data_IF_050375928665
#
_entry.id   IF_050375928665
#
_cell.length_a   1.000
_cell.length_b   1.000
_cell.length_c   1.000
_cell.angle_alpha   90.00
_cell.angle_beta   90.00
_cell.angle_gamma   90.00
#
_symmetry.space_group_name_H-M   'P 1'
#
loop_
_entity.id
_entity.type
_entity.pdbx_description
1 polymer ?
#
# COMPACT_ATOMS: atom_id res chain seq x y z
N UNK A 1 0.21 -25.20 -43.52
CA UNK A 1 1.31 -26.09 -42.29
C UNK A 1 1.21 -24.88 -41.01
N UNK A 2 0.19 -25.86 -40.54
CA UNK A 2 -0.05 -25.47 -38.64
C UNK A 2 0.99 -25.84 -38.06
N UNK A 3 1.82 -24.40 -37.22
CA UNK A 3 2.54 -24.86 -35.80
C UNK A 3 1.94 -24.38 -35.19
N UNK A 4 1.08 -25.52 -34.79
CA UNK A 4 1.06 -25.81 -33.01
C UNK A 4 1.42 -25.19 -31.73
N UNK A 5 2.02 -24.20 -31.08
CA UNK A 5 2.73 -23.95 -29.93
C UNK A 5 2.14 -24.28 -28.63
N UNK A 6 2.83 -25.13 -27.78
CA UNK A 6 2.10 -25.79 -26.54
C UNK A 6 2.06 -24.72 -25.45
N UNK A 7 1.26 -24.60 -24.88
CA UNK A 7 0.98 -23.65 -23.77
C UNK A 7 1.57 -24.22 -22.17
N UNK A 8 2.57 -24.05 -22.06
CA UNK A 8 3.07 -24.48 -20.65
C UNK A 8 2.93 -23.63 -19.63
N UNK A 9 1.08 -24.29 -18.84
CA UNK A 9 1.28 -24.09 -17.58
C UNK A 9 2.13 -23.84 -16.63
N UNK A 10 3.33 -22.89 -16.10
CA UNK A 10 3.80 -23.10 -15.00
C UNK A 10 3.01 -22.91 -13.83
N UNK A 11 3.01 -23.62 -13.11
CA UNK A 11 2.48 -23.08 -11.58
C UNK A 11 3.45 -23.00 -10.57
N UNK A 12 4.00 -21.77 -10.81
CA UNK A 12 4.79 -21.30 -9.47
C UNK A 12 3.92 -21.05 -8.02
N UNK A 13 4.06 -22.42 -7.47
CA UNK A 13 3.75 -22.36 -6.09
C UNK A 13 4.82 -20.80 -5.08
N UNK A 14 3.89 -20.02 -4.99
CA UNK A 14 4.25 -18.98 -3.82
C UNK A 14 3.53 -19.35 -2.48
N UNK A 15 4.38 -20.22 -1.96
CA UNK A 15 4.10 -20.23 -0.65
C UNK A 15 4.22 -18.98 0.23
N UNK A 16 3.22 -18.73 0.31
CA UNK A 16 3.07 -17.29 1.83
C UNK A 16 3.61 -18.08 3.14
N UNK A 17 4.95 -17.47 3.37
CA UNK A 17 5.35 -18.02 4.31
C UNK A 17 4.91 -16.37 5.12
N UNK A 18 3.79 -16.64 5.85
CA UNK A 18 2.98 -15.53 6.41
C UNK A 18 4.43 -15.49 8.01
N UNK A 19 4.48 -14.55 7.93
CA UNK A 19 5.37 -13.93 9.08
C UNK A 19 4.86 -14.12 10.22
N UNK A 20 4.52 -14.93 10.99
CA UNK A 20 4.18 -15.10 12.49
C UNK A 20 4.99 -14.52 13.46
N UNK A 21 4.97 -12.81 13.35
CA UNK A 21 5.57 -12.43 14.19
C UNK A 21 4.83 -10.93 14.45
N UNK A 22 4.42 -11.10 16.03
CA UNK A 22 4.14 -9.72 16.86
C UNK A 22 2.42 -9.16 16.40
N UNK A 23 1.56 -9.70 15.85
CA UNK A 23 0.55 -9.12 16.34
C UNK A 23 0.00 -9.80 17.72
N UNK A 24 0.57 -8.66 18.89
CA UNK A 24 0.46 -8.93 20.03
C UNK A 24 -0.73 -9.34 20.82
N UNK A 25 -1.01 -9.13 22.43
CA UNK A 25 -2.16 -9.42 23.17
C UNK A 25 -3.20 -8.73 22.85
N UNK A 26 -3.10 -7.24 22.36
CA UNK A 26 -4.35 -7.28 21.82
C UNK A 26 -5.39 -7.50 21.10
N UNK A 27 -5.12 -8.68 19.77
CA UNK A 27 -6.06 -9.47 18.94
C UNK A 27 -6.21 -10.79 20.24
N UNK A 28 -6.08 -11.00 20.77
CA UNK A 28 -6.59 -11.94 22.08
C UNK A 28 -7.74 -10.84 22.85
N UNK A 29 -7.23 -9.29 23.47
CA UNK A 29 -8.15 -8.73 24.17
C UNK A 29 -9.39 -8.31 23.81
N UNK A 30 -9.08 -8.00 22.39
CA UNK A 30 -10.23 -7.69 20.92
C UNK A 30 -10.91 -8.30 20.99
N UNK A 31 -10.62 -9.73 21.05
CA UNK A 31 -12.00 -11.19 20.97
C UNK A 31 -12.38 -11.33 21.78
N UNK A 32 -11.86 -11.38 23.13
CA UNK A 32 -12.19 -11.15 24.61
C UNK A 32 -13.05 -10.38 24.76
N UNK A 33 -13.23 -8.64 24.86
CA UNK A 33 -14.01 -7.62 24.38
C UNK A 33 -15.40 -7.84 23.49
N UNK A 34 -14.98 -8.68 22.66
CA UNK A 34 -16.55 -9.07 21.26
C UNK A 34 -16.84 -9.93 21.92
N UNK A 35 -16.62 -10.66 22.43
CA UNK A 35 -17.65 -11.99 22.75
C UNK A 35 -18.47 -11.40 24.36
N UNK A 36 -17.40 -10.64 24.93
CA UNK A 36 -18.13 -10.09 26.41
C UNK A 36 -19.67 -9.52 25.64
N UNK A 37 -19.06 -8.62 24.78
CA UNK A 37 -20.54 -7.56 24.65
C UNK A 37 -21.27 -8.52 23.93
N UNK A 38 -20.42 -9.26 22.99
CA UNK A 38 -21.90 -10.56 22.07
C UNK A 38 -22.63 -11.11 22.95
N UNK A 39 -22.49 -11.69 24.21
CA UNK A 39 -22.61 -12.20 25.20
C UNK A 39 -23.59 -11.70 25.99
N UNK A 40 -23.40 -10.37 26.28
CA UNK A 40 -23.71 -9.15 27.35
C UNK A 40 -25.17 -8.72 26.47
N UNK A 41 -24.81 -8.65 25.07
CA UNK A 41 -26.27 -8.23 24.06
C UNK A 41 -27.30 -9.51 23.73
N UNK A 42 -26.38 -10.90 24.21
CA UNK A 42 -27.37 -11.97 23.83
C UNK A 42 -28.64 -12.14 25.53
N UNK A 43 -27.85 -11.37 26.17
CA UNK A 43 -28.46 -11.63 27.59
C UNK A 43 -29.65 -10.65 27.93
N UNK A 44 -28.87 -9.09 27.13
CA UNK A 44 -29.58 -8.21 27.29
C UNK A 44 -31.04 -7.57 26.28
N UNK A 45 -30.83 -8.38 25.19
CA UNK A 45 -31.89 -8.20 24.33
C UNK A 45 -32.88 -9.51 24.15
N UNK A 46 -34.18 -9.25 23.98
CA UNK A 46 -35.63 -9.57 24.16
C UNK A 46 -34.96 -11.12 22.95
N UNK A 47 -34.39 -11.87 22.45
CA UNK A 47 -33.43 -12.70 21.48
C UNK A 47 -33.63 -13.75 22.31
N UNK A 48 -32.84 -13.73 23.49
CA UNK A 48 -33.41 -14.80 24.18
C UNK A 48 -34.66 -15.52 24.68
N UNK A 49 -35.65 -14.72 24.42
CA UNK A 49 -37.52 -15.11 24.46
C UNK A 49 -37.52 -16.27 22.89
N UNK A 50 -37.13 -15.58 22.01
CA UNK A 50 -37.25 -16.32 20.64
C UNK A 50 -36.28 -17.37 20.62
N UNK A 51 -34.86 -17.81 21.31
CA UNK A 51 -34.09 -18.64 20.81
C UNK A 51 -33.87 -19.88 22.32
N UNK A 52 -34.68 -19.09 23.63
CA UNK A 52 -34.57 -20.07 24.46
C UNK A 52 -36.00 -20.33 25.15
N UNK A 53 -36.82 -19.58 24.21
CA UNK A 53 -38.30 -20.27 24.72
C UNK A 53 -38.43 -21.41 23.47
N UNK A 54 -37.56 -22.15 23.69
CA UNK A 54 -37.89 -23.93 23.36
C UNK A 54 -38.82 -24.19 24.87
N UNK A 55 -40.28 -23.81 24.76
CA UNK A 55 -40.98 -25.16 25.68
C UNK A 55 -40.43 -26.25 24.64
N UNK A 56 -39.81 -27.12 24.61
CA UNK A 56 -39.32 -28.24 24.88
C UNK A 56 -40.82 -28.41 24.42
N UNK A 57 -41.05 -29.11 23.08
CA UNK A 57 -42.66 -29.97 22.80
C UNK A 57 -42.04 -31.48 23.58
N UNK A 58 -42.80 -32.00 24.49
CA UNK A 58 -43.32 -33.23 24.99
C UNK A 58 -43.89 -33.67 23.70
N UNK A 59 -42.15 -34.63 22.97
CA UNK A 59 -42.52 -35.08 21.88
C UNK A 59 -43.34 -36.12 22.85
N UNK A 60 -44.71 -36.20 22.20
CA UNK A 60 -45.98 -37.70 22.28
C UNK A 60 -44.77 -38.80 21.69
N UNK A 61 -45.12 -39.96 22.42
CA UNK A 61 -44.19 -41.02 21.62
C UNK A 61 -45.28 -41.71 20.94
N UNK A 62 -45.48 -40.80 19.81
CA UNK A 62 -46.63 -41.31 18.46
C UNK A 62 -46.26 -42.30 17.52
N UNK A 63 -45.64 -43.75 18.22
CA UNK A 63 -45.70 -44.44 17.28
C UNK A 63 -47.47 -45.10 16.54
N UNK A 64 -47.46 -43.97 15.73
CA UNK A 64 -48.40 -43.79 15.00
C UNK A 64 -47.83 -44.60 13.10
N UNK A 65 -48.26 -45.75 12.80
CA UNK A 65 -48.51 -45.93 11.61
C UNK A 65 -49.03 -44.81 10.66
N UNK A 66 -48.09 -44.96 9.25
CA UNK A 66 -48.26 -43.67 8.06
C UNK A 66 -49.82 -43.40 7.84
N UNK A 67 -50.57 -43.96 8.33
CA UNK A 67 -52.08 -43.58 7.99
C UNK A 67 -52.33 -42.36 8.56
N UNK A 68 -52.32 -42.82 10.37
CA UNK A 68 -52.71 -41.04 10.86
C UNK A 68 -51.49 -40.11 11.13
N UNK A 69 -50.56 -39.80 9.96
CA UNK A 69 -49.51 -39.11 9.58
C UNK A 69 -50.07 -38.40 8.62
N UNK A 70 -50.56 -38.80 7.60
CA UNK A 70 -51.41 -38.75 6.38
C UNK A 70 -52.83 -38.02 6.89
N UNK A 71 -53.21 -38.32 7.73
CA UNK A 71 -54.30 -37.88 8.25
C UNK A 71 -54.04 -36.11 8.85
N UNK A 72 -53.32 -35.86 9.79
CA UNK A 72 -52.70 -35.27 10.02
C UNK A 72 -52.18 -33.91 9.42
N UNK A 73 -51.11 -34.48 8.19
CA UNK A 73 -50.87 -33.61 6.84
C UNK A 73 -52.23 -33.26 6.26
N UNK A 74 -53.36 -33.81 5.96
CA UNK A 74 -54.40 -33.58 5.08
C UNK A 74 -55.09 -32.10 6.15
N UNK A 75 -55.10 -32.85 7.46
CA UNK A 75 -55.70 -31.70 8.51
C UNK A 75 -55.13 -30.19 8.59
N UNK A 76 -54.11 -30.35 8.13
CA UNK A 76 -52.90 -28.95 8.75
C UNK A 76 -53.21 -28.42 6.72
N UNK A 77 -53.34 -29.36 5.92
CA UNK A 77 -53.39 -28.68 4.62
C UNK A 77 -54.92 -28.42 4.13
N UNK A 78 -55.75 -29.01 5.09
CA UNK A 78 -57.35 -28.16 5.27
C UNK A 78 -57.52 -26.78 5.75
N UNK A 79 -56.90 -26.82 7.10
CA UNK A 79 -56.75 -25.80 7.64
C UNK A 79 -56.26 -24.59 7.12
N UNK A 80 -55.05 -24.69 6.17
CA UNK A 80 -54.27 -23.76 5.82
C UNK A 80 -55.06 -23.37 4.29
N UNK A 81 -55.76 -24.26 3.58
CA UNK A 81 -56.32 -24.00 2.51
C UNK A 81 -57.46 -23.49 3.06
N UNK A 82 -58.39 -23.15 4.11
CA UNK A 82 -59.15 -22.50 4.43
C UNK A 82 -58.97 -21.34 5.42
N UNK A 83 -57.96 -21.15 5.83
CA UNK A 83 -56.88 -19.92 6.10
C UNK A 83 -56.91 -19.05 4.68
N UNK A 84 -55.93 -19.64 3.72
CA UNK A 84 -56.12 -18.71 2.62
C UNK A 84 -57.09 -18.76 2.06
N UNK A 85 -57.95 -19.42 1.54
CA UNK A 85 -59.62 -18.85 1.10
C UNK A 85 -60.41 -18.33 2.25
N UNK A 86 -60.23 -17.66 3.33
CA UNK A 86 -60.61 -16.63 4.44
C UNK A 86 -59.83 -15.47 4.02
N UNK A 87 -58.64 -15.64 3.57
CA UNK A 87 -57.40 -14.25 3.33
C UNK A 87 -57.96 -14.03 1.86
N UNK A 88 -58.26 -14.90 1.10
CA UNK A 88 -58.80 -14.53 -0.43
C UNK A 88 -60.72 -13.69 -0.37
N UNK A 89 -60.88 -14.21 0.26
CA UNK A 89 -62.10 -13.63 0.23
C UNK A 89 -61.97 -12.47 1.34
N UNK A 90 -61.18 -12.37 2.17
CA UNK A 90 -61.06 -10.56 2.53
C UNK A 90 -60.28 -9.99 2.14
N UNK A 91 -59.92 -10.28 0.92
CA UNK A 91 -59.34 -9.42 -0.10
C UNK A 91 -59.95 -9.10 -1.22
N UNK A 92 -61.07 -10.13 -1.74
CA UNK A 92 -61.97 -10.06 -2.44
C UNK A 92 -63.00 -8.87 -2.03
N UNK A 93 -63.64 -9.48 -0.85
CA UNK A 93 -64.33 -7.74 0.41
C UNK A 93 -63.39 -6.54 -0.30
N UNK A 94 -62.27 -6.43 0.37
CA UNK A 94 -61.53 -5.63 0.17
C UNK A 94 -61.63 -4.68 -1.59
N UNK A 95 -61.65 -5.60 -2.06
CA UNK A 95 -61.13 -5.03 -3.75
C UNK A 95 -62.58 -4.72 -3.53
N UNK A 96 -64.19 -5.31 -3.86
CA UNK A 96 -65.28 -4.39 -3.62
C UNK A 96 -65.76 -3.58 -3.60
N UNK A 97 -65.19 -3.63 -1.79
CA UNK A 97 -65.15 -2.37 -1.69
C UNK A 97 -64.94 -1.02 -1.71
N UNK A 98 -63.05 -1.16 -2.56
CA UNK A 98 -62.86 -0.22 -3.11
C UNK A 98 -63.19 0.24 -4.67
N UNK A 99 -63.59 -0.80 -5.45
CA UNK A 99 -64.60 -0.71 -6.31
C UNK A 99 -66.02 0.20 -6.12
N UNK A 100 -67.15 -0.21 -5.22
CA UNK A 100 -68.07 0.43 -4.26
C UNK A 100 -67.30 2.27 -4.34
N UNK A 101 -66.49 2.20 -3.33
CA UNK A 101 -66.36 3.29 -3.13
C UNK A 101 -65.80 4.34 -4.54
N UNK A 102 -65.09 3.27 -5.16
CA UNK A 102 -64.81 4.00 -6.51
C UNK A 102 -65.65 4.55 -7.53
N UNK A 103 -66.73 3.89 -7.11
CA UNK A 103 -68.15 4.19 -8.02
C UNK A 103 -68.75 4.89 -7.24
N UNK A 104 -69.44 5.15 -6.44
CA UNK A 104 -69.40 6.71 -5.21
C UNK A 104 -68.50 7.88 -6.02
N UNK A 105 -67.67 7.53 -5.60
CA UNK A 105 -66.77 8.81 -6.11
C UNK A 105 -66.98 9.16 -7.38
N UNK A 106 -66.61 8.56 -8.37
CA UNK A 106 -66.97 8.82 -9.75
C UNK A 106 -67.99 8.88 -9.95
N UNK A 107 -69.22 8.50 -9.35
CA UNK A 107 -70.92 9.07 -9.45
C UNK A 107 -71.58 10.53 -8.51
N UNK A 108 -70.53 10.79 -7.76
CA UNK A 108 -71.00 11.85 -7.20
C UNK A 108 -69.78 13.29 -7.07
N UNK A 109 -68.46 13.05 -7.64
CA UNK A 109 -67.90 13.39 -7.87
C UNK A 109 -66.98 13.70 -9.35
N UNK A 110 -67.11 14.01 -10.21
CA UNK A 110 -66.81 14.46 -11.74
C UNK A 110 -65.23 14.93 -11.11
N UNK A 111 -65.48 15.95 -10.42
CA UNK A 111 -64.30 16.78 -10.36
C UNK A 111 -63.21 15.63 -9.80
N UNK A 112 -63.55 14.78 -9.05
CA UNK A 112 -62.22 13.56 -8.61
C UNK A 112 -61.48 13.19 -9.61
N UNK A 113 -62.08 12.46 -10.89
CA UNK A 113 -61.38 11.88 -11.86
C UNK A 113 -60.82 13.04 -12.69
N UNK A 114 -61.16 14.07 -12.84
CA UNK A 114 -60.45 15.30 -13.84
C UNK A 114 -59.51 15.10 -12.36
N UNK A 115 -58.98 15.77 -11.74
CA UNK A 115 -58.48 15.99 -10.88
C UNK A 115 -56.91 14.80 -10.78
N UNK A 116 -57.61 13.68 -10.79
CA UNK A 116 -56.91 12.82 -10.70
C UNK A 116 -56.07 12.65 -11.91
N UNK A 117 -57.14 13.17 -13.12
CA UNK A 117 -56.33 12.90 -14.37
C UNK A 117 -55.28 14.18 -14.49
N UNK A 118 -55.39 15.48 -13.94
CA UNK A 118 -54.91 16.63 -13.46
C UNK A 118 -53.71 16.39 -13.00
N UNK A 119 -53.40 15.92 -12.01
CA UNK A 119 -52.17 15.15 -11.18
C UNK A 119 -51.55 14.46 -11.97
N UNK A 120 -52.03 13.52 -12.28
CA UNK A 120 -51.53 12.49 -13.22
C UNK A 120 -50.65 13.47 -14.49
N UNK A 121 -51.32 14.15 -15.13
CA UNK A 121 -50.47 14.84 -16.16
C UNK A 121 -48.97 15.16 -15.70
N UNK A 122 -49.63 15.90 -14.37
CA UNK A 122 -48.13 16.78 -13.71
C UNK A 122 -47.32 16.23 -13.28
N UNK A 123 -47.75 15.13 -12.63
CA UNK A 123 -46.78 13.94 -12.67
C UNK A 123 -45.77 13.40 -13.76
N UNK A 124 -46.43 12.76 -14.55
CA UNK A 124 -45.92 12.48 -15.89
C UNK A 124 -45.05 13.67 -16.37
N UNK A 125 -45.23 14.49 -16.86
CA UNK A 125 -44.80 16.24 -17.17
C UNK A 125 -43.32 16.11 -16.50
N UNK A 126 -43.49 16.00 -14.76
CA UNK A 126 -42.51 16.28 -14.13
C UNK A 126 -41.41 15.10 -14.15
N UNK A 127 -41.91 14.21 -14.16
CA UNK A 127 -40.97 12.89 -14.60
C UNK A 127 -40.39 12.82 -15.70
N UNK A 128 -40.75 12.97 -16.55
CA UNK A 128 -40.54 13.18 -18.36
C UNK A 128 -39.15 14.19 -18.38
N UNK A 129 -39.67 15.28 -17.60
CA UNK A 129 -38.42 16.14 -17.81
C UNK A 129 -36.97 15.37 -16.59
N UNK A 130 -37.48 14.82 -15.59
CA UNK A 130 -36.16 14.83 -14.90
C UNK A 130 -35.93 13.46 -15.64
N UNK A 131 -36.52 12.40 -16.36
CA UNK A 131 -35.59 11.50 -16.96
C UNK A 131 -35.18 11.87 -18.05
N UNK A 132 -35.28 12.83 -19.22
CA UNK A 132 -34.50 13.50 -20.01
C UNK A 132 -33.64 13.85 -19.77
N UNK A 133 -33.26 15.16 -18.87
CA UNK A 133 -32.59 16.07 -18.30
C UNK A 133 -31.15 15.20 -17.61
N UNK A 134 -31.53 14.26 -16.47
CA UNK A 134 -30.68 13.64 -16.39
C UNK A 134 -30.32 12.00 -17.69
N UNK A 135 -30.55 11.72 -18.57
CA UNK A 135 -30.06 11.02 -19.59
C UNK A 135 -29.28 11.13 -20.13
N UNK A 136 -29.62 13.20 -20.46
CA UNK A 136 -28.85 14.12 -21.13
C UNK A 136 -27.49 14.43 -20.49
N UNK A 137 -27.59 14.48 -19.68
CA UNK A 137 -26.40 14.54 -18.74
C UNK A 137 -25.65 13.23 -18.15
N UNK A 138 -26.51 12.63 -18.25
CA UNK A 138 -25.36 11.26 -18.37
C UNK A 138 -24.34 11.02 -19.50
N UNK A 139 -25.23 11.43 -20.78
CA UNK A 139 -24.82 10.97 -22.03
C UNK A 139 -23.50 11.91 -22.00
N UNK A 140 -23.81 13.52 -21.59
CA UNK A 140 -22.89 14.05 -21.93
C UNK A 140 -21.60 14.23 -20.89
N UNK A 141 -22.17 13.01 -19.81
CA UNK A 141 -20.83 13.03 -18.65
C UNK A 141 -19.94 11.85 -19.13
N UNK A 142 -20.46 10.90 -20.02
CA UNK A 142 -19.58 9.75 -20.95
C UNK A 142 -19.11 10.21 -22.34
N UNK A 143 -19.66 11.16 -22.40
CA UNK A 143 -18.90 11.95 -24.02
C UNK A 143 -17.53 12.64 -23.70
N UNK A 144 -17.10 13.59 -22.61
CA UNK A 144 -16.37 13.82 -21.88
C UNK A 144 -15.19 12.96 -21.35
N UNK A 145 -16.31 11.96 -20.51
CA UNK A 145 -15.33 11.00 -19.81
C UNK A 145 -14.31 10.39 -21.58
N UNK A 146 -14.91 10.21 -22.50
CA UNK A 146 -14.47 9.72 -23.85
C UNK A 146 -13.33 10.47 -24.16
N UNK A 147 -13.66 11.82 -24.50
CA UNK A 147 -12.98 12.65 -24.67
C UNK A 147 -11.32 13.25 -23.95
N UNK A 148 -11.41 12.79 -22.85
CA UNK A 148 -10.53 12.75 -21.57
C UNK A 148 -9.92 11.51 -20.88
N UNK A 149 -10.21 10.47 -21.93
CA UNK A 149 -10.24 9.13 -21.70
C UNK A 149 -10.11 8.65 -20.18
N UNK A 150 -11.14 9.18 -18.97
CA UNK A 150 -11.27 8.97 -18.02
C UNK A 150 -12.26 8.32 -17.92
N UNK A 151 -12.81 6.97 -17.52
CA UNK A 151 -13.81 6.54 -17.08
C UNK A 151 -14.94 7.37 -16.12
N UNK A 152 -14.11 8.01 -15.12
CA UNK A 152 -14.37 7.65 -13.47
C UNK A 152 -15.51 8.56 -13.35
N UNK A 153 -15.07 10.06 -13.95
CA UNK A 153 -16.36 11.25 -13.91
C UNK A 153 -17.98 10.51 -14.44
N UNK A 154 -18.01 9.52 -15.86
CA UNK A 154 -19.05 8.96 -16.08
C UNK A 154 -19.86 7.84 -15.11
N UNK A 155 -19.01 6.86 -14.55
CA UNK A 155 -19.85 5.80 -13.63
C UNK A 155 -20.11 6.82 -12.00
N UNK A 156 -19.24 7.96 -11.75
CA UNK A 156 -19.97 8.65 -10.67
C UNK A 156 -21.20 8.79 -11.11
N UNK A 157 -21.45 9.71 -12.23
CA UNK A 157 -22.13 10.08 -12.92
C UNK A 157 -23.98 9.46 -13.05
N UNK A 158 -23.42 8.70 -13.79
CA UNK A 158 -24.32 7.08 -13.67
C UNK A 158 -24.71 6.36 -12.29
N UNK A 159 -23.92 6.34 -11.46
CA UNK A 159 -24.42 5.56 -10.01
C UNK A 159 -25.85 6.68 -9.43
N UNK A 160 -25.21 8.15 -9.52
CA UNK A 160 -26.22 9.27 -9.35
C UNK A 160 -27.52 9.07 -9.48
N UNK A 161 -27.38 8.62 -10.89
CA UNK A 161 -28.82 9.29 -12.26
C UNK A 161 -29.15 8.00 -12.63
N UNK A 162 -28.70 6.49 -12.43
CA UNK A 162 -29.27 5.84 -13.44
C UNK A 162 -30.71 4.94 -12.67
N UNK A 163 -30.62 5.30 -11.08
CA UNK A 163 -31.63 4.95 -10.48
C UNK A 163 -32.63 6.00 -10.19
N UNK A 164 -32.58 7.36 -10.31
CA UNK A 164 -33.75 7.92 -10.63
C UNK A 164 -34.26 8.29 -12.06
N UNK A 165 -33.66 7.48 -13.28
CA UNK A 165 -33.72 7.54 -14.67
C UNK A 165 -34.89 6.86 -15.00
N UNK A 166 -34.59 5.43 -14.26
CA UNK A 166 -35.18 4.14 -14.08
C UNK A 166 -36.49 4.73 -13.09
N UNK A 167 -36.18 5.08 -12.10
CA UNK A 167 -37.48 5.52 -11.18
C UNK A 167 -38.81 6.26 -12.33
N UNK A 168 -38.15 7.13 -12.51
CA UNK A 168 -38.82 8.05 -13.34
C UNK A 168 -39.53 7.39 -14.63
N UNK A 169 -38.74 6.43 -15.09
CA UNK A 169 -39.52 5.43 -16.66
C UNK A 169 -40.63 4.78 -16.13
N UNK A 170 -40.44 4.35 -15.13
CA UNK A 170 -41.64 3.41 -14.40
C UNK A 170 -42.67 4.19 -14.13
N UNK A 171 -42.39 5.57 -13.62
CA UNK A 171 -43.40 6.88 -13.42
C UNK A 171 -44.37 7.01 -14.72
N UNK A 172 -43.06 6.98 -15.35
CA UNK A 172 -43.93 7.56 -17.19
C UNK A 172 -44.52 6.47 -17.58
N UNK A 173 -44.45 5.12 -17.72
CA UNK A 173 -45.42 4.33 -17.97
C UNK A 173 -46.92 4.14 -16.95
N UNK A 174 -46.44 4.33 -15.99
CA UNK A 174 -47.63 4.23 -15.08
C UNK A 174 -48.90 5.23 -15.66
N UNK A 175 -48.44 6.63 -15.60
CA UNK A 175 -48.71 7.68 -16.39
C UNK A 175 -49.59 7.04 -17.80
N UNK A 176 -49.07 6.81 -19.00
CA UNK A 176 -48.99 6.19 -19.65
C UNK A 176 -50.94 5.84 -19.79
N UNK A 177 -50.69 4.37 -18.58
CA UNK A 177 -51.74 3.26 -18.57
C UNK A 177 -52.76 4.29 -18.03
N UNK A 178 -52.37 5.30 -17.02
CA UNK A 178 -54.01 6.00 -16.00
C UNK A 178 -54.56 6.82 -17.22
N UNK A 179 -53.42 7.81 -18.12
CA UNK A 179 -54.08 8.64 -18.76
C UNK A 179 -55.25 7.86 -19.93
N UNK A 180 -54.77 6.64 -20.56
CA UNK A 180 -55.48 5.77 -21.30
C UNK A 180 -54.78 6.32 -22.98
N UNK A 181 -53.13 6.82 -22.89
CA UNK A 181 -53.02 7.55 -24.33
C UNK A 181 -52.46 6.12 -24.88
N UNK A 182 -53.30 5.93 -25.59
CA UNK A 182 -53.07 4.76 -27.02
C UNK A 182 -52.40 3.94 -26.10
N UNK A 183 -52.99 3.08 -24.96
CA UNK A 183 -52.17 2.26 -24.08
C UNK A 183 -51.45 1.54 -25.04
N UNK A 184 -51.61 0.39 -25.78
CA UNK A 184 -50.86 -0.30 -26.63
C UNK A 184 -49.96 -0.11 -27.02
N UNK A 185 -49.54 0.84 -27.89
CA UNK A 185 -48.74 1.45 -28.65
C UNK A 185 -47.72 2.22 -28.27
N UNK A 186 -47.84 3.16 -27.19
CA UNK A 186 -47.43 3.81 -26.18
C UNK A 186 -46.56 3.36 -25.85
N UNK A 187 -47.31 1.87 -24.82
CA UNK A 187 -46.58 1.54 -23.96
C UNK A 187 -45.73 0.63 -24.32
N UNK A 188 -46.13 -0.05 -25.53
CA UNK A 188 -44.80 -1.03 -26.29
C UNK A 188 -43.34 0.26 -26.77
N UNK A 189 -43.73 1.43 -26.68
CA UNK A 189 -42.60 2.31 -27.43
C UNK A 189 -42.03 2.44 -25.82
N UNK A 190 -42.44 2.75 -24.98
CA UNK A 190 -41.88 2.94 -23.24
C UNK A 190 -41.23 1.82 -23.11
N UNK A 191 -41.71 0.52 -23.36
CA UNK A 191 -41.12 -0.34 -22.50
C UNK A 191 -39.73 -0.87 -23.78
N UNK A 192 -39.59 -0.57 -24.83
CA UNK A 192 -38.51 -0.41 -25.57
C UNK A 192 -37.62 0.88 -25.27
N UNK A 193 -37.68 1.88 -24.88
CA UNK A 193 -37.13 2.85 -23.99
C UNK A 193 -36.43 2.45 -22.79
N UNK A 194 -37.30 1.89 -21.79
CA UNK A 194 -37.09 1.16 -20.68
C UNK A 194 -35.83 0.17 -20.95
N UNK A 195 -36.07 -0.64 -21.74
CA UNK A 195 -35.02 -2.05 -22.13
C UNK A 195 -34.01 -1.19 -22.45
N UNK A 196 -33.49 -0.37 -23.51
CA UNK A 196 -32.70 0.34 -23.79
C UNK A 196 -31.91 0.85 -23.00
N UNK A 197 -32.63 1.39 -22.04
CA UNK A 197 -31.87 2.43 -20.85
C UNK A 197 -31.39 0.96 -19.96
N UNK A 198 -31.85 -0.39 -19.65
CA UNK A 198 -31.25 -1.56 -18.83
C UNK A 198 -30.17 -2.07 -19.62
N UNK A 199 -30.43 -1.68 -20.52
CA UNK A 199 -28.66 -2.22 -21.46
C UNK A 199 -28.04 -1.13 -20.96
N UNK A 200 -28.45 0.13 -21.17
CA UNK A 200 -27.38 1.00 -21.04
C UNK A 200 -26.93 0.68 -19.68
N UNK A 201 -27.31 0.50 -18.43
CA UNK A 201 -26.75 0.76 -16.95
C UNK A 201 -26.00 -0.67 -16.72
N UNK A 202 -26.64 -2.04 -17.76
CA UNK A 202 -25.80 -3.46 -17.52
C UNK A 202 -24.14 -2.75 -17.67
N UNK A 203 -24.18 -1.84 -18.81
CA UNK A 203 -22.64 -1.55 -19.51
C UNK A 203 -22.20 -0.43 -18.38
N UNK A 204 -22.68 0.16 -17.97
CA UNK A 204 -21.90 1.12 -17.46
C UNK A 204 -21.64 0.46 -16.05
N UNK A 205 -22.54 -1.07 -15.77
CA UNK A 205 -21.83 -1.54 -14.34
C UNK A 205 -20.65 -1.93 -14.67
N UNK A 206 -20.48 -2.89 -16.18
CA UNK A 206 -19.19 -3.07 -16.78
C UNK A 206 -18.34 -2.12 -16.49
N UNK A 207 -18.56 -0.99 -16.94
CA UNK A 207 -16.89 0.21 -16.66
C UNK A 207 -16.90 0.34 -15.20
N UNK A 208 -17.91 0.62 -14.41
CA UNK A 208 -17.46 0.34 -13.09
C UNK A 208 -16.12 -0.17 -12.48
N UNK A 209 -16.74 -1.65 -13.18
CA UNK A 209 -15.99 -3.06 -12.35
C UNK A 209 -14.21 -2.87 -13.04
N UNK A 210 -14.57 -2.23 -14.62
CA UNK A 210 -13.12 -1.78 -15.22
C UNK A 210 -12.42 -0.77 -14.32
N UNK A 211 -13.02 0.28 -14.16
CA UNK A 211 -12.46 1.48 -13.38
C UNK A 211 -11.80 0.60 -12.46
N UNK A 212 -12.84 0.38 -11.39
CA UNK A 212 -12.23 -0.43 -9.75
C UNK A 212 -10.75 -1.87 -10.20
N UNK A 213 -10.49 -1.85 -11.62
CA UNK A 213 -9.47 -2.80 -11.91
C UNK A 213 -8.91 -2.16 -12.36
N UNK A 214 -8.49 -0.80 -13.16
CA UNK A 214 -7.49 0.23 -12.73
C UNK A 214 -7.11 0.68 -11.93
N UNK A 215 -7.78 0.98 -10.92
CA UNK A 215 -7.60 1.40 -9.60
C UNK A 215 -6.84 0.79 -8.70
N UNK A 216 -6.84 -0.69 -8.77
CA UNK A 216 -6.35 -1.75 -8.10
C UNK A 216 -5.32 -2.53 -9.08
N UNK A 217 -5.04 -1.78 -9.89
CA UNK A 217 -3.81 -1.88 -10.65
C UNK A 217 -2.90 -0.82 -10.92
N UNK A 218 -3.68 0.38 -10.42
CA UNK A 218 -2.29 1.56 -10.05
C UNK A 218 -1.76 2.16 -8.50
N UNK A 219 -2.19 1.18 -7.74
CA UNK A 219 -2.09 1.18 -6.41
C UNK A 219 -0.49 1.03 -6.03
N UNK A 220 -0.21 -0.38 -6.49
CA UNK A 220 0.45 -1.09 -6.20
C UNK A 220 1.68 -0.24 -6.76
N UNK A 221 1.50 0.33 -8.27
CA UNK A 221 2.34 0.84 -9.00
C UNK A 221 3.25 2.25 -8.11
N UNK A 222 1.83 3.12 -7.58
CA UNK A 222 2.23 4.51 -6.94
C UNK A 222 3.15 3.96 -5.49
N UNK A 223 3.12 2.56 -4.87
CA UNK A 223 3.71 2.58 -3.81
C UNK A 223 5.35 1.88 -4.21
N UNK A 224 5.07 1.24 -5.20
CA UNK A 224 6.41 0.81 -5.91
C UNK A 224 6.75 2.43 -6.13
N UNK A 225 6.73 3.40 -7.26
CA UNK A 225 7.26 4.49 -7.19
C UNK A 225 7.83 4.84 -6.08
N UNK A 226 6.86 5.54 -4.58
CA UNK A 226 7.13 5.98 -3.56
C UNK A 226 8.62 5.07 -2.79
N UNK A 227 8.38 3.99 -3.13
CA UNK A 227 9.47 3.22 -2.66
C UNK A 227 11.07 3.00 -3.28
N UNK A 228 11.01 3.47 -4.84
CA UNK A 228 11.95 3.79 -5.59
C UNK A 228 12.54 5.03 -5.24
N UNK A 229 11.63 6.30 -5.19
CA UNK A 229 12.09 8.07 -5.11
C UNK A 229 12.58 7.70 -3.41
N UNK A 230 12.02 7.16 -2.02
CA UNK A 230 12.75 6.66 -1.11
C UNK A 230 14.13 6.23 -1.28
N UNK A 231 14.56 5.08 -2.11
CA UNK A 231 15.82 4.51 -2.76
C UNK A 231 16.62 5.19 -2.94
N UNK A 232 16.28 6.11 -3.55
CA UNK A 232 17.08 7.25 -4.54
C UNK A 232 17.36 8.33 -3.97
N UNK A 233 16.74 9.07 -3.00
CA UNK A 233 16.76 9.52 -1.99
C UNK A 233 17.71 8.98 -1.03
N UNK A 234 17.84 7.90 -0.93
CA UNK A 234 19.06 7.07 0.28
C UNK A 234 20.38 6.82 -0.55
N UNK A 235 20.51 6.44 -1.98
CA UNK A 235 22.12 6.47 -2.54
C UNK A 235 23.16 7.77 -2.67
N UNK A 236 22.74 8.64 -2.43
CA UNK A 236 23.43 9.69 -2.40
C UNK A 236 24.55 9.17 -0.50
N UNK A 237 23.88 9.27 0.34
CA UNK A 237 23.90 9.21 2.10
C UNK A 237 25.03 7.88 2.29
N UNK A 238 24.80 6.98 0.99
CA UNK A 238 25.46 5.49 1.17
C UNK A 238 27.27 5.64 -0.05
N UNK A 239 26.82 6.63 -0.88
CA UNK A 239 28.36 7.12 -1.58
C UNK A 239 28.84 8.01 -0.49
N UNK A 240 28.36 8.90 -0.05
CA UNK A 240 29.17 9.77 0.98
C UNK A 240 29.71 8.79 1.72
N UNK A 241 29.29 7.91 2.45
CA UNK A 241 29.61 7.11 3.68
C UNK A 241 30.95 6.00 2.94
N UNK A 242 30.63 5.86 1.47
CA UNK A 242 31.68 5.03 0.94
C UNK A 242 32.94 6.21 0.64
N UNK A 243 32.61 7.06 0.33
CA UNK A 243 34.11 8.06 0.37
C UNK A 243 34.78 8.56 1.45
N UNK A 244 33.72 9.30 2.41
CA UNK A 244 34.09 8.93 3.79
C UNK A 244 35.26 8.39 4.37
N UNK A 245 34.96 7.55 4.30
CA UNK A 245 35.34 5.74 5.01
C UNK A 245 36.65 5.52 3.97
N UNK A 246 36.74 5.49 2.75
CA UNK A 246 37.66 5.69 2.02
C UNK A 246 38.40 6.36 2.40
N UNK A 247 38.43 7.68 2.60
CA UNK A 247 39.26 8.97 2.60
C UNK A 247 40.20 8.70 4.22
N UNK A 248 39.32 8.40 5.35
CA UNK A 248 39.66 8.03 6.16
C UNK A 248 40.56 6.45 6.66
N UNK A 249 40.42 5.67 5.44
CA UNK A 249 41.05 4.71 5.56
C UNK A 249 42.87 4.97 4.68
N UNK A 250 42.79 5.72 3.76
CA UNK A 250 43.79 6.77 3.52
C UNK A 250 44.96 7.45 4.56
N UNK A 251 44.59 8.29 5.00
CA UNK A 251 44.52 8.87 6.00
C UNK A 251 45.51 8.04 7.39
N UNK A 252 45.11 6.78 8.05
CA UNK A 252 45.07 6.03 8.51
C UNK A 252 46.46 5.05 8.10
N UNK A 253 46.08 5.25 6.36
CA UNK A 253 47.47 4.53 6.13
C UNK A 253 48.74 5.62 5.61
N UNK A 254 48.38 6.34 5.34
CA UNK A 254 49.48 7.38 5.98
C UNK A 254 50.13 7.74 7.16
N UNK A 255 49.62 7.46 8.50
CA UNK A 255 49.99 7.75 9.35
C UNK A 255 51.09 6.35 10.07
N UNK A 256 50.46 5.38 9.48
CA UNK A 256 51.05 3.69 9.39
C UNK A 256 52.66 4.38 8.80
N UNK A 257 52.72 4.78 7.45
CA UNK A 257 54.13 5.38 7.05
C UNK A 257 55.05 5.92 7.49
N UNK A 258 54.18 6.92 8.10
CA UNK A 258 54.89 7.78 9.23
C UNK A 258 55.23 7.18 10.51
N UNK A 259 54.71 6.55 10.90
CA UNK A 259 55.31 5.53 12.24
C UNK A 259 55.98 4.78 11.64
N UNK A 260 56.22 4.29 10.85
CA UNK A 260 57.64 3.24 10.00
C UNK A 260 58.54 4.21 9.63
N UNK A 261 58.45 5.48 8.95
CA UNK A 261 59.71 6.23 8.93
C UNK A 261 60.34 6.76 10.40
N UNK A 262 59.27 6.99 11.36
CA UNK A 262 59.84 7.44 12.85
C UNK A 262 60.62 6.27 13.38
N UNK A 263 60.01 4.82 13.36
CA UNK A 263 60.81 3.88 14.09
C UNK A 263 62.13 3.43 13.30
N UNK A 264 62.28 3.68 12.15
CA UNK A 264 63.37 3.51 11.30
C UNK A 264 64.23 4.81 12.10
N UNK A 265 64.09 6.04 12.07
CA UNK A 265 64.87 6.53 12.97
C UNK A 265 65.49 6.67 14.00
N UNK A 266 64.04 6.37 14.77
CA UNK A 266 64.50 5.95 16.38
C UNK A 266 65.53 4.55 16.31
N UNK A 267 65.50 3.34 14.96
CA UNK A 267 66.25 2.09 15.09
C UNK A 267 67.38 3.41 15.22
N UNK A 268 68.41 3.72 13.95
CA UNK A 268 69.24 4.39 13.54
C UNK A 268 69.62 5.13 14.89
N UNK A 269 69.08 5.95 15.74
CA UNK A 269 69.73 6.55 16.37
C UNK A 269 70.14 5.16 18.03
N UNK A 270 69.08 4.14 17.98
CA UNK A 270 69.13 3.37 19.19
C UNK A 270 71.14 2.73 18.71
N UNK A 271 70.91 2.13 17.49
CA UNK A 271 72.48 2.12 16.78
C UNK A 271 73.80 2.47 17.04
N UNK A 272 73.43 4.22 16.91
CA UNK A 272 74.25 5.03 17.57
C UNK A 272 74.54 5.40 19.18
N UNK A 273 73.88 5.22 20.19
CA UNK A 273 73.54 4.94 21.04
C UNK A 273 74.44 3.77 21.85
N UNK A 274 74.30 2.32 20.98
CA UNK A 274 74.81 1.58 21.32
C UNK A 274 76.44 1.70 21.19
N UNK A 275 76.82 2.24 19.75
CA UNK A 275 77.85 2.22 19.37
C UNK A 275 79.02 3.41 20.20
N UNK A 276 78.21 4.76 20.60
CA UNK A 276 78.98 5.51 22.06
C UNK A 276 79.12 4.83 23.25
N UNK A 277 78.15 3.69 23.56
CA UNK A 277 78.18 3.08 25.06
C UNK A 277 79.31 1.71 24.79
N UNK A 278 79.32 1.75 23.35
CA UNK A 278 80.45 0.22 23.44
C UNK A 278 82.00 0.93 23.31
N UNK A 279 82.14 2.32 22.78
CA UNK A 279 82.97 3.45 22.70
C UNK A 279 83.82 4.02 24.45
N UNK A 280 82.62 4.58 24.93
CA UNK A 280 83.21 4.79 26.39
C UNK A 280 83.79 3.75 26.97
N UNK A 281 83.04 2.27 27.02
CA UNK A 281 83.40 1.20 27.93
C UNK A 281 84.79 0.83 27.75
N UNK A 282 85.07 1.08 25.94
CA UNK A 282 86.71 0.69 25.65
C UNK A 282 87.48 1.97 25.80
N UNK A 283 87.21 2.86 26.66
CA UNK A 283 87.41 4.46 27.03
C UNK A 283 87.90 4.45 28.33
N UNK A 284 87.10 3.13 29.44
CA UNK A 284 86.86 3.21 30.82
C UNK A 284 88.15 1.95 30.84
N UNK A 285 87.76 0.95 30.44
CA UNK A 285 88.76 -0.40 30.12
C UNK A 285 90.15 0.24 30.10
N UNK A 286 90.44 1.20 28.61
CA UNK A 286 91.82 1.61 28.65
C UNK A 286 92.42 2.42 29.50
N UNK A 287 91.68 3.52 30.07
CA UNK A 287 91.92 3.74 31.30
C UNK A 287 92.02 3.24 32.95
N UNK A 288 91.35 2.58 33.05
CA UNK A 288 91.80 1.27 34.44
C UNK A 288 92.87 0.75 34.00
N UNK A 289 93.25 0.01 32.93
CA UNK A 289 95.12 -0.57 32.54
C UNK A 289 95.61 0.52 32.68
N UNK A 290 95.37 1.41 32.36
CA UNK A 290 96.85 2.44 32.39
C UNK A 290 96.61 3.07 34.17
N UNK A 291 95.59 3.24 34.41
CA UNK A 291 95.59 3.39 36.38
C UNK A 291 96.19 2.50 37.14
N UNK A 292 95.93 0.94 36.67
CA UNK A 292 97.00 -0.37 36.99
C UNK A 292 98.22 -0.36 37.13
N UNK A 293 98.58 0.22 35.52
CA UNK A 293 100.16 0.10 35.11
C UNK A 293 100.91 1.65 36.09
N UNK A 294 100.20 2.40 36.50
CA UNK A 294 100.53 3.49 36.95
C UNK A 294 100.61 3.61 38.66
N UNK A 295 99.51 2.79 38.80
CA UNK A 295 99.63 2.42 40.32
C UNK A 295 100.98 0.95 40.33
N UNK A 296 100.98 -0.03 39.83
CA UNK A 296 102.14 -0.80 39.59
C UNK A 296 103.65 -0.33 39.60
N UNK A 297 103.57 0.96 38.74
CA UNK A 297 105.17 1.86 38.71
C UNK A 297 105.15 2.44 39.88
N UNK A 298 104.23 2.77 40.53
CA UNK A 298 104.43 3.78 42.05
C UNK A 298 104.52 2.76 42.78
N UNK A 299 104.44 1.73 43.15
CA UNK A 299 104.82 0.51 43.75
C UNK A 299 106.15 0.11 43.99
N UNK A 300 106.88 -0.33 42.48
CA UNK A 300 108.04 0.20 42.09
C UNK A 300 108.88 0.91 42.41
N UNK A 301 108.60 2.03 42.64
CA UNK A 301 109.03 3.62 43.00
C UNK A 301 109.64 3.39 44.26
N UNK A 302 108.74 2.57 45.63
CA UNK A 302 108.80 2.78 46.47
C UNK A 302 110.50 2.54 46.97
N UNK A 303 111.06 2.11 46.38
CA UNK A 303 112.60 2.31 46.50
C UNK A 303 113.17 3.46 46.43
N UNK A 304 112.90 4.90 46.86
CA UNK A 304 113.30 5.98 46.97
C UNK A 304 112.33 7.32 46.64
N UNK A 305 111.53 7.30 45.67
CA UNK A 305 110.77 8.15 45.21
C UNK A 305 109.56 8.57 45.43
N UNK A 306 108.46 9.85 45.57
CA UNK A 306 107.44 10.15 45.61
C UNK A 306 106.32 9.76 44.43
N UNK A 307 105.18 9.11 45.01
CA UNK A 307 104.80 8.63 43.99
C UNK A 307 104.26 10.02 42.92
N UNK A 308 103.64 9.74 41.85
CA UNK A 308 103.23 10.70 40.76
C UNK A 308 101.70 10.86 41.02
N UNK A 309 101.37 11.11 41.89
CA UNK A 309 99.63 11.19 42.38
C UNK A 309 98.89 12.16 41.58
N UNK A 310 99.28 13.12 40.87
CA UNK A 310 98.45 13.87 39.74
C UNK A 310 98.44 12.91 38.56
N UNK A 311 99.09 12.28 38.16
CA UNK A 311 99.00 11.55 37.27
C UNK A 311 97.47 10.16 37.64
N UNK A 312 97.48 9.85 38.58
CA UNK A 312 96.68 8.79 39.39
C UNK A 312 95.45 9.92 39.23
N UNK A 313 95.40 11.01 40.07
CA UNK A 313 94.26 11.88 40.22
C UNK A 313 93.56 12.13 39.02
N UNK A 314 94.18 12.25 37.81
CA UNK A 314 93.87 12.53 36.79
C UNK A 314 92.97 11.55 35.79
N UNK A 315 93.67 10.23 35.62
CA UNK A 315 93.26 8.92 35.56
C UNK A 315 91.94 8.31 36.20
N UNK A 316 91.80 8.80 37.83
CA UNK A 316 90.83 8.47 38.37
C UNK A 316 89.48 9.44 37.70
N UNK A 317 90.10 10.82 37.91
CA UNK A 317 88.42 11.74 37.22
C UNK A 317 88.36 11.28 35.78
N UNK A 318 88.89 11.05 34.65
CA UNK A 318 89.12 10.61 33.54
C UNK A 318 87.87 9.20 33.21
N UNK A 319 88.37 7.95 34.67
CA UNK A 319 87.55 7.13 34.67
C UNK A 319 86.02 6.90 35.24
N UNK A 320 85.67 8.50 36.36
CA UNK A 320 84.33 8.76 36.65
C UNK A 320 83.63 9.75 35.61
N UNK A 321 84.48 10.49 34.82
CA UNK A 321 84.02 10.70 33.43
C UNK A 321 83.16 9.92 32.21
N UNK A 322 84.30 8.92 32.02
CA UNK A 322 83.69 7.68 31.22
C UNK A 322 82.66 7.01 31.62
N UNK A 323 82.72 7.21 33.27
CA UNK A 323 81.11 5.76 33.71
C UNK A 323 79.82 7.01 33.88
N UNK A 324 80.39 8.34 34.03
CA UNK A 324 79.17 9.20 34.20
C UNK A 324 78.37 9.20 32.53
N UNK A 325 79.53 9.58 31.89
CA UNK A 325 79.04 9.18 30.22
C UNK A 325 78.02 8.04 29.49
N UNK A 326 78.90 6.90 30.54
CA UNK A 326 78.40 5.44 30.24
C UNK A 326 76.85 5.53 30.83
N UNK A 327 76.48 5.92 32.10
CA UNK A 327 75.30 5.98 32.47
C UNK A 327 74.16 6.90 31.51
N UNK A 328 74.99 7.92 31.25
CA UNK A 328 74.01 9.01 30.51
C UNK A 328 73.77 8.60 29.09
N UNK A 329 74.47 7.55 28.44
CA UNK A 329 74.15 6.83 27.35
C UNK A 329 73.29 5.78 27.60
N UNK A 330 73.18 4.79 28.36
CA UNK A 330 72.33 4.10 28.82
C UNK A 330 71.14 4.26 28.88
N UNK A 331 71.21 5.71 29.49
CA UNK A 331 69.91 5.93 30.02
C UNK A 331 69.04 6.31 28.78
N UNK A 332 70.02 7.32 27.90
CA UNK A 332 69.30 7.47 26.74
C UNK A 332 68.97 6.07 25.90
N UNK A 333 69.96 5.25 25.75
CA UNK A 333 69.39 3.84 25.30
C UNK A 333 68.10 3.08 25.49
N UNK A 334 67.64 3.32 26.63
CA UNK A 334 66.67 2.56 27.46
C UNK A 334 65.52 3.39 27.13
N UNK A 335 65.75 5.14 26.58
CA UNK A 335 64.65 6.05 26.53
C UNK A 335 64.48 5.66 24.92
N UNK A 336 65.44 5.43 24.58
CA UNK A 336 64.87 5.38 22.96
C UNK A 336 64.19 3.75 22.32
N UNK A 337 64.65 2.84 23.44
CA UNK A 337 64.12 1.26 23.30
C UNK A 337 62.47 1.43 23.75
N UNK A 338 62.22 2.47 25.01
CA UNK A 338 60.76 2.60 25.38
C UNK A 338 59.98 3.10 24.64
N UNK A 339 61.04 4.15 23.09
CA UNK A 339 60.44 5.05 22.56
C UNK A 339 59.91 4.07 21.38
N UNK A 340 60.75 3.28 20.84
CA UNK A 340 60.50 2.31 20.08
C UNK A 340 59.45 1.45 20.07
N UNK A 341 59.27 0.70 21.28
CA UNK A 341 57.88 -0.15 21.64
C UNK A 341 56.53 0.80 21.57
N UNK A 342 56.66 2.04 22.11
CA UNK A 342 55.64 2.68 22.00
C UNK A 342 55.04 2.66 20.77
N UNK A 343 56.44 3.34 19.74
CA UNK A 343 55.93 3.35 17.99
C UNK A 343 55.44 1.92 17.12
N UNK A 344 56.19 0.61 17.68
CA UNK A 344 55.47 -0.44 17.44
C UNK A 344 54.02 -0.64 17.88
N UNK A 345 53.92 -0.43 18.91
CA UNK A 345 52.01 -0.40 19.57
C UNK A 345 51.21 0.64 18.75
N UNK A 346 51.75 1.56 18.79
CA UNK A 346 50.89 2.79 17.93
C UNK A 346 50.58 2.24 16.20
N UNK A 347 51.66 1.78 15.74
CA UNK A 347 51.56 1.27 14.09
C UNK A 347 50.61 0.22 14.65
N UNK A 348 50.79 -0.95 15.16
CA UNK A 348 49.84 -1.99 15.20
C UNK A 348 48.34 -1.44 15.35
N UNK A 349 47.88 -0.42 16.17
CA UNK A 349 46.46 0.03 16.31
C UNK A 349 46.38 0.50 14.82
N UNK A 350 47.08 1.37 14.59
CA UNK A 350 46.80 1.92 13.24
C UNK A 350 45.81 1.27 11.96
N UNK A 351 47.42 0.34 11.82
CA UNK A 351 47.22 -0.91 10.86
C UNK A 351 45.30 -1.31 11.24
N UNK A 352 45.58 -2.25 12.45
CA UNK A 352 44.02 -2.95 12.50
C UNK A 352 42.75 -1.53 12.17
N UNK A 353 43.24 -0.37 12.67
CA UNK A 353 42.17 0.94 12.16
C UNK A 353 42.18 0.91 10.70
N UNK A 354 43.04 0.89 9.92
CA UNK A 354 43.01 1.21 8.43
C UNK A 354 42.37 0.04 7.69
N UNK A 355 42.90 -1.40 8.39
CA UNK A 355 41.80 -2.34 7.67
C UNK A 355 40.03 -2.98 8.13
N UNK A 356 39.72 -2.08 9.41
CA UNK A 356 38.67 -1.96 9.57
C UNK A 356 37.85 -0.72 8.24
N UNK A 357 38.29 0.20 8.58
CA UNK A 357 37.84 1.17 7.63
C UNK A 357 37.77 0.68 5.75
N UNK A 358 38.86 -0.06 5.96
CA UNK A 358 38.74 -0.50 4.43
C UNK A 358 37.53 -1.81 3.60
N UNK A 359 37.43 -2.48 5.36
CA UNK A 359 36.31 -3.43 5.34
C UNK A 359 34.69 -2.87 5.40
N UNK A 360 35.02 -1.67 5.94
CA UNK A 360 33.62 -0.60 5.68
C UNK A 360 33.58 0.25 4.47
N UNK A 361 34.02 0.73 3.96
CA UNK A 361 34.30 1.07 3.00
C UNK A 361 33.68 0.30 1.41
N UNK A 362 34.65 -1.38 1.86
CA UNK A 362 33.87 -2.43 0.91
C UNK A 362 32.56 -2.47 1.09
N UNK A 363 31.79 -2.47 2.62
CA UNK A 363 31.02 -3.06 2.61
C UNK A 363 29.45 -1.97 2.33
N UNK A 364 30.13 -0.42 2.38
CA UNK A 364 29.16 0.49 2.33
C UNK A 364 29.16 0.39 0.27
N UNK A 365 30.41 0.08 -0.30
CA UNK A 365 30.19 -0.13 -2.02
C UNK A 365 29.50 -0.78 -2.54
N UNK A 366 29.60 -2.07 -1.51
CA UNK A 366 28.64 -3.38 -1.80
C UNK A 366 26.98 -2.92 -1.44
N UNK A 367 26.69 -2.57 -0.40
CA UNK A 367 25.54 -1.82 -0.02
C UNK A 367 24.47 -0.80 -1.65
N UNK A 368 25.38 -0.13 -1.93
CA UNK A 368 25.34 1.02 -2.43
C UNK A 368 24.85 0.18 -3.81
N UNK A 369 25.79 -0.51 -4.39
CA UNK A 369 25.72 -1.20 -5.50
C UNK A 369 24.12 -2.26 -5.35
N UNK A 370 24.10 -3.03 -4.26
CA UNK A 370 22.91 -3.75 -4.19
C UNK A 370 21.64 -2.91 -4.22
N UNK A 371 21.50 -1.75 -3.98
CA UNK A 371 20.58 -0.43 -3.80
C UNK A 371 20.46 -0.21 -5.05
N UNK A 372 21.34 0.32 -5.88
CA UNK A 372 21.34 0.75 -7.69
C UNK A 372 20.87 -0.47 -7.91
N UNK A 373 20.74 -1.99 -8.03
CA UNK A 373 20.68 -3.09 -8.60
C UNK A 373 18.62 -3.02 -8.17
N UNK A 374 18.53 -2.86 -7.30
CA UNK A 374 17.12 -2.90 -6.55
C UNK A 374 15.93 -2.20 -7.48
N UNK A 375 17.10 -0.38 -7.34
CA UNK A 375 16.39 0.15 -7.79
C UNK A 375 16.04 0.22 -9.30
N UNK A 376 16.73 -0.27 -10.55
CA UNK A 376 16.99 -0.71 -11.63
C UNK A 376 15.84 -1.64 -11.52
N UNK A 377 15.84 -2.79 -11.30
CA UNK A 377 14.87 -4.19 -10.66
C UNK A 377 13.28 -3.31 -10.85
N UNK A 378 13.28 -2.48 -9.55
CA UNK A 378 12.39 -1.80 -9.34
C UNK A 378 11.21 -0.98 -10.96
N UNK A 379 12.29 0.13 -11.57
CA UNK A 379 12.37 0.63 -12.39
C UNK A 379 11.64 -0.51 -13.57
N UNK A 380 12.46 -1.10 -14.04
CA UNK A 380 12.06 -2.59 -14.98
C UNK A 380 10.62 -2.84 -14.56
N UNK A 381 10.24 -3.16 -13.62
CA UNK A 381 8.97 -3.90 -12.94
C UNK A 381 7.82 -2.52 -12.77
N UNK A 382 7.81 -1.46 -12.86
CA UNK A 382 7.09 -0.47 -12.79
C UNK A 382 6.79 -0.42 -14.76
N UNK A 383 7.73 -0.03 -14.83
CA UNK A 383 7.53 0.49 -16.48
C UNK A 383 6.53 -0.82 -16.93
N UNK A 384 7.38 -1.74 -16.99
CA UNK A 384 5.77 -2.99 -17.62
C UNK A 384 4.24 -2.63 -16.29
N UNK A 385 4.68 -2.93 -15.41
CA UNK A 385 3.15 -2.63 -14.80
C UNK A 385 2.52 -1.58 -15.78
N UNK A 386 3.14 -0.07 -15.84
CA UNK A 386 2.76 1.19 -16.21
C UNK A 386 2.33 0.92 -17.42
N UNK A 387 2.97 0.12 -18.51
CA UNK A 387 2.62 -0.31 -20.06
C UNK A 387 1.35 -1.47 -19.91
N UNK A 388 1.43 -2.19 -19.04
CA UNK A 388 0.44 -3.28 -18.58
C UNK A 388 -1.63 -2.40 -18.32
N UNK A 389 -1.14 -0.97 -17.17
CA UNK A 389 -1.94 -0.28 -17.22
C UNK A 389 -2.27 0.60 -18.13
N UNK A 390 -1.49 0.72 -19.33
CA UNK A 390 -1.75 1.35 -20.63
C UNK A 390 -2.78 0.72 -21.07
N UNK A 391 -2.21 -0.28 -21.66
CA UNK A 391 -2.87 -1.26 -22.35
C UNK A 391 -4.19 -1.55 -21.63
N UNK A 392 -4.90 -1.94 -20.26
CA UNK A 392 -5.92 -1.94 -19.41
C UNK A 392 -6.69 -0.91 -19.89
N UNK A 393 -6.12 0.63 -19.54
CA UNK A 393 -6.92 1.84 -19.61
C UNK A 393 -7.14 1.75 -21.71
N UNK A 394 -6.56 1.52 -22.22
CA UNK A 394 -6.84 2.00 -24.10
C UNK A 394 -7.35 1.08 -24.06
N UNK A 395 -7.85 -0.56 -24.00
CA UNK A 395 -8.84 -1.46 -23.93
C UNK A 395 -10.35 -1.19 -23.55
N UNK A 396 -10.17 -0.52 -22.08
CA UNK A 396 -11.25 0.21 -21.43
C UNK A 396 -11.68 1.02 -22.57
N UNK A 397 -11.02 2.23 -22.75
CA UNK A 397 -11.29 3.41 -23.49
C UNK A 397 -12.25 2.48 -24.52
N UNK A 398 -12.42 1.84 -25.40
CA UNK A 398 -13.01 1.22 -26.16
C UNK A 398 -14.39 1.04 -25.66
N UNK A 399 -14.86 1.06 -24.50
CA UNK A 399 -15.90 0.76 -24.32
C UNK A 399 -16.78 2.04 -23.99
N UNK A 400 -15.49 3.00 -23.62
CA UNK A 400 -16.80 4.16 -23.18
C UNK A 400 -17.44 4.53 -24.42
N UNK A 401 -17.26 4.17 -25.68
CA UNK A 401 -17.46 4.61 -26.95
C UNK A 401 -18.67 3.56 -27.01
N UNK A 402 -18.58 2.54 -26.74
CA UNK A 402 -19.83 1.67 -26.61
C UNK A 402 -21.19 1.99 -26.08
N UNK A 403 -20.43 2.50 -24.48
CA UNK A 403 -21.32 3.15 -23.64
C UNK A 403 -21.88 4.10 -23.67
N UNK A 404 -21.70 5.18 -25.00
CA UNK A 404 -21.57 6.73 -25.15
C UNK A 404 -23.20 6.30 -26.13
N UNK A 405 -22.83 5.47 -26.69
CA UNK A 405 -23.90 5.05 -28.35
C UNK A 405 -24.94 4.57 -27.47
N UNK A 406 -24.65 3.46 -27.03
CA UNK A 406 -25.93 2.92 -26.00
C UNK A 406 -27.03 3.62 -25.34
N UNK A 407 -26.19 4.84 -24.70
CA UNK A 407 -26.69 5.56 -23.81
C UNK A 407 -27.28 7.22 -24.67
N UNK A 408 -26.74 7.27 -25.38
CA UNK A 408 -27.26 8.27 -26.68
C UNK A 408 -28.55 7.47 -27.41
N UNK A 409 -28.44 6.49 -28.07
CA UNK A 409 -29.89 5.23 -28.24
C UNK A 409 -30.81 5.04 -27.31
N UNK A 410 -30.79 5.23 -25.82
CA UNK A 410 -31.41 5.05 -24.77
C UNK A 410 -32.11 6.41 -24.85
N UNK A 411 -31.65 7.78 -24.77
CA UNK A 411 -32.10 9.18 -24.85
C UNK A 411 -32.82 9.11 -25.70
N UNK A 412 -32.57 8.98 -27.15
CA UNK A 412 -33.44 9.44 -28.76
C UNK A 412 -34.49 8.26 -28.67
N UNK A 413 -34.59 6.97 -27.53
CA UNK A 413 -35.69 6.48 -27.60
C UNK A 413 -36.60 7.00 -26.87
N UNK A 414 -36.53 7.84 -25.83
CA UNK A 414 -37.28 8.38 -24.58
C UNK A 414 -37.83 9.28 -25.58
N UNK A 415 -36.89 10.30 -25.84
CA UNK A 415 -37.26 11.36 -26.60
C UNK A 415 -38.58 11.20 -27.43
N UNK A 416 -38.68 10.00 -28.36
CA UNK A 416 -39.79 9.93 -29.28
C UNK A 416 -40.90 9.35 -27.89
N UNK A 417 -40.77 8.77 -27.01
CA UNK A 417 -41.85 7.82 -26.74
C UNK A 417 -42.95 9.84 -25.93
N UNK A 418 -41.28 10.99 -25.66
CA UNK A 418 -42.48 12.12 -25.13
C UNK A 418 -42.73 13.17 -26.11
N UNK A 419 -42.39 13.34 -27.08
CA UNK A 419 -42.79 13.67 -28.53
C UNK A 419 -44.31 13.05 -29.01
N UNK A 420 -44.11 12.28 -28.90
CA UNK A 420 -45.43 11.34 -28.97
C UNK A 420 -46.93 10.94 -27.92
N UNK A 421 -46.09 11.64 -26.69
CA UNK A 421 -47.01 11.67 -25.34
C UNK A 421 -47.60 13.37 -26.02
N UNK A 422 -46.52 14.05 -26.04
CA UNK A 422 -47.08 15.60 -26.24
C UNK A 422 -48.04 15.44 -27.53
N UNK A 423 -47.57 15.30 -28.71
CA UNK A 423 -49.30 15.12 -29.66
C UNK A 423 -50.06 14.47 -29.42
N UNK A 424 -50.28 13.33 -28.16
CA UNK A 424 -51.46 13.10 -28.23
C UNK A 424 -52.06 13.77 -27.54
N UNK A 425 -51.75 14.19 -26.21
CA UNK A 425 -52.09 15.36 -25.37
C UNK A 425 -52.48 16.68 -25.62
N UNK A 426 -51.97 17.04 -26.89
CA UNK A 426 -52.12 18.48 -26.97
C UNK A 426 -53.42 18.25 -28.67
N UNK A 427 -53.65 16.61 -29.09
CA UNK A 427 -54.37 16.38 -30.44
C UNK A 427 -55.63 16.09 -29.60
N UNK A 428 -55.66 15.75 -28.76
CA UNK A 428 -57.08 15.22 -27.47
C UNK A 428 -58.02 16.81 -27.38
N UNK A 429 -57.24 17.85 -26.99
CA UNK A 429 -57.81 18.97 -27.32
C UNK A 429 -58.90 20.00 -28.36
N UNK A 430 -58.60 18.74 -29.57
CA UNK A 430 -59.01 19.57 -30.67
C UNK A 430 -60.20 18.79 -32.02
N UNK A 431 -60.40 17.62 -31.32
CA UNK A 431 -61.54 16.29 -31.03
C UNK A 431 -62.91 16.89 -30.43
N UNK A 432 -62.52 17.45 -29.68
CA UNK A 432 -63.96 17.74 -28.59
C UNK A 432 -64.18 19.06 -29.12
N UNK A 433 -63.99 19.62 -30.08
CA UNK A 433 -64.75 21.24 -30.58
C UNK A 433 -65.40 20.84 -32.09
N UNK A 434 -65.12 20.01 -33.06
CA UNK A 434 -65.67 19.62 -33.85
C UNK A 434 -66.93 18.93 -34.32
N UNK A 435 -67.23 17.95 -32.97
CA UNK A 435 -68.12 17.36 -32.88
C UNK A 435 -69.62 18.26 -32.95
N UNK A 436 -69.67 19.77 -32.13
CA UNK A 436 -70.57 20.61 -31.72
C UNK A 436 -71.36 21.38 -32.46
N UNK A 437 -70.40 21.56 -33.83
CA UNK A 437 -71.08 22.88 -34.56
C UNK A 437 -72.05 21.85 -35.84
N UNK A 438 -72.21 20.28 -35.72
CA UNK A 438 -72.94 19.92 -37.07
C UNK A 438 -74.93 19.51 -36.27
N UNK A 439 -75.57 20.56 -35.40
CA UNK A 439 -76.57 20.47 -35.38
C UNK A 439 -76.84 21.75 -35.19
N UNK A 440 -77.34 22.84 -36.18
CA UNK A 440 -78.20 23.73 -36.38
C UNK A 440 -78.90 23.46 -37.56
#
# INVERSE_FOLDING_TARGET
MSASTPIRNASSRCGSRLTRAKQGPFWGISIAVHCIVLGALVIAFPVREIVFRRDAPREPEIITRGDALQEIIDAIRDRTAERLRGRVALLEQGQDRMAQNFQIINTHFLPFADQQRATARARLDECIRQALDRQKALADALRAAQASHNPLPAVEAARADMPRILTAQDEIRRGIILLDLQKDALATQQNAAQEAQISANQFIRWLDDAVLTIQQRAEPLRSLRKELEDLELSLPGLEDAERSAFAAATNAEARVRLCDQQRRDTERLIRAAQDDARRLKAQQDKLERSLREANQQAKQRKKGAAPDTAKIEALTRGIDDAVAGQKQAKARLDSLKQQESGLKTQRGTLENTAAELKRTAAKARDESRNALRTAEDMRKRAERDEADLARTVTNRASLLVTSCNIQSGAYAAQQRVVERIRELLAGGTNAGTQAGTARQ
#
